data_IF_743832473143
#
_entry.id   IF_743832473143
#
_cell.length_a   1.000
_cell.length_b   1.000
_cell.length_c   1.000
_cell.angle_alpha   90.00
_cell.angle_beta   90.00
_cell.angle_gamma   90.00
#
_symmetry.space_group_name_H-M   'P 1'
#
loop_
_entity.id
_entity.type
_entity.pdbx_description
1 polymer ?
#
# COMPACT_ATOMS: atom_id res chain seq x y z
N UNK A 1 14.94 0.71 -23.73
CA UNK A 1 13.69 1.93 -24.12
C UNK A 1 13.41 2.57 -22.92
N UNK A 2 12.46 3.20 -22.70
CA UNK A 2 11.65 3.44 -21.62
C UNK A 2 10.11 2.75 -21.99
N UNK A 3 9.55 2.00 -20.62
CA UNK A 3 8.36 1.41 -20.56
C UNK A 3 7.17 2.31 -20.87
N UNK A 4 5.97 1.75 -21.20
CA UNK A 4 4.80 2.31 -21.10
C UNK A 4 3.42 1.42 -20.61
N UNK A 5 3.59 2.38 -19.32
CA UNK A 5 2.73 1.96 -18.29
C UNK A 5 1.21 2.74 -18.59
N UNK A 6 -0.08 1.50 -18.68
CA UNK A 6 -1.19 2.67 -18.17
C UNK A 6 -1.70 2.06 -17.35
N UNK A 7 -2.35 3.16 -16.35
CA UNK A 7 -2.99 3.24 -14.90
C UNK A 7 -4.32 3.42 -15.64
N UNK A 8 -5.67 2.63 -15.10
CA UNK A 8 -6.98 2.37 -15.93
C UNK A 8 -7.58 2.52 -13.66
N UNK A 9 -8.41 3.38 -14.25
CA UNK A 9 -9.35 3.88 -12.66
C UNK A 9 -10.83 3.77 -12.93
N UNK A 10 -11.82 3.29 -12.63
CA UNK A 10 -13.06 3.61 -13.01
C UNK A 10 -13.94 3.93 -12.48
N UNK A 11 -14.49 5.27 -12.87
CA UNK A 11 -15.13 6.30 -12.58
C UNK A 11 -16.33 6.15 -11.78
N UNK A 12 -16.19 6.62 -10.15
CA UNK A 12 -17.19 6.29 -9.53
C UNK A 12 -17.87 5.09 -9.39
N UNK A 13 -16.65 4.22 -9.82
CA UNK A 13 -17.44 3.01 -9.78
C UNK A 13 -18.83 2.09 -9.32
N UNK A 14 -18.50 2.06 -7.81
CA UNK A 14 -20.14 1.56 -7.52
C UNK A 14 -21.03 2.38 -8.01
N UNK A 15 -21.23 3.54 -7.82
CA UNK A 15 -22.34 4.54 -8.35
C UNK A 15 -22.63 4.19 -9.57
N UNK A 16 -21.77 4.33 -10.43
CA UNK A 16 -22.08 3.80 -12.08
C UNK A 16 -22.53 2.26 -12.03
N UNK A 17 -22.67 1.61 -11.37
CA UNK A 17 -23.02 -0.08 -11.62
C UNK A 17 -24.48 0.20 -10.99
N UNK A 18 -24.62 1.02 -10.06
CA UNK A 18 -25.89 1.24 -9.36
C UNK A 18 -27.19 2.17 -10.36
N UNK A 19 -26.23 3.12 -10.89
CA UNK A 19 -27.02 4.14 -12.04
C UNK A 19 -27.53 2.92 -13.21
N UNK A 20 -26.74 1.65 -13.70
CA UNK A 20 -27.06 0.90 -14.46
C UNK A 20 -28.03 -0.04 -14.07
N UNK A 21 -28.39 0.07 -13.02
CA UNK A 21 -29.18 -1.08 -12.18
C UNK A 21 -30.76 -0.52 -12.34
N UNK A 22 -30.03 0.34 -11.73
CA UNK A 22 -31.56 1.96 -11.26
C UNK A 22 -31.38 3.33 -12.47
N UNK A 23 -31.59 3.45 -13.45
CA UNK A 23 -31.19 4.58 -13.96
C UNK A 23 -32.15 5.72 -13.40
N UNK A 24 -32.59 5.64 -12.77
CA UNK A 24 -33.45 7.06 -11.73
C UNK A 24 -32.49 7.74 -10.98
N UNK A 25 -31.19 6.89 -10.84
CA UNK A 25 -30.01 7.72 -10.00
C UNK A 25 -29.35 8.82 -10.59
N UNK A 26 -29.11 8.40 -12.00
CA UNK A 26 -28.63 8.98 -12.51
C UNK A 26 -28.60 10.91 -12.75
N UNK A 27 -27.67 11.23 -12.72
CA UNK A 27 -27.88 12.98 -12.14
C UNK A 27 -27.99 13.36 -11.01
N UNK A 28 -28.68 12.62 -9.67
CA UNK A 28 -28.77 12.75 -8.51
C UNK A 28 -28.01 12.54 -7.88
N UNK A 29 -28.04 13.19 -6.36
CA UNK A 29 -26.56 13.24 -5.78
C UNK A 29 -26.68 11.87 -4.89
N UNK A 30 -26.15 11.02 -4.73
CA UNK A 30 -26.34 9.50 -3.90
C UNK A 30 -24.70 9.33 -3.32
N UNK A 31 -25.08 8.08 -2.37
CA UNK A 31 -23.85 7.42 -1.98
C UNK A 31 -24.03 6.01 -1.65
N UNK A 32 -23.22 5.45 -2.26
CA UNK A 32 -23.17 3.95 -1.70
C UNK A 32 -22.77 3.55 -0.53
N UNK A 33 -23.17 2.98 0.23
CA UNK A 33 -22.84 2.44 1.92
C UNK A 33 -23.46 1.97 2.90
N UNK A 34 -23.25 2.43 4.18
CA UNK A 34 -24.06 2.02 5.13
C UNK A 34 -24.90 3.06 5.74
N UNK A 35 -26.02 2.60 6.95
CA UNK A 35 -26.69 4.02 7.06
C UNK A 35 -25.87 4.74 8.19
N UNK A 36 -26.54 6.17 8.57
CA UNK A 36 -25.74 7.19 9.29
C UNK A 36 -26.06 6.38 11.00
N UNK A 37 -27.55 5.74 11.07
CA UNK A 37 -27.23 4.95 12.11
C UNK A 37 -26.87 4.16 12.32
N UNK A 38 -26.10 3.40 11.41
CA UNK A 38 -25.26 2.06 11.58
C UNK A 38 -23.37 2.20 11.77
N UNK A 39 -23.23 3.76 11.98
CA UNK A 39 -21.96 4.47 12.02
C UNK A 39 -21.51 4.04 10.42
N UNK A 40 -22.16 3.62 9.66
CA UNK A 40 -22.14 3.76 8.08
C UNK A 40 -21.10 4.80 7.75
N UNK A 41 -20.37 4.23 6.51
CA UNK A 41 -19.61 4.51 5.50
C UNK A 41 -19.72 5.11 4.10
N UNK A 42 -19.46 6.15 3.46
CA UNK A 42 -19.51 6.04 2.19
C UNK A 42 -18.18 5.61 1.17
N UNK A 43 -18.79 4.15 1.27
CA UNK A 43 -17.87 3.55 0.06
C UNK A 43 -17.60 3.95 -1.90
N UNK A 44 -18.53 5.01 -1.82
CA UNK A 44 -18.73 5.47 -3.24
C UNK A 44 -19.88 6.62 -3.16
N UNK A 45 -19.13 7.48 -4.14
CA UNK A 45 -20.47 8.24 -4.04
C UNK A 45 -19.95 9.35 -5.81
N UNK A 46 -21.81 9.20 -5.73
CA UNK A 46 -21.69 10.23 -7.43
C UNK A 46 -21.37 11.37 -7.61
N UNK A 47 -21.15 11.70 -8.28
CA UNK A 47 -20.61 12.65 -9.38
C UNK A 47 -21.46 14.74 -8.47
N UNK A 48 -22.32 14.03 -8.48
CA UNK A 48 -23.68 15.00 -8.04
C UNK A 48 -23.14 15.22 -6.52
N UNK A 49 -22.84 14.11 -5.84
CA UNK A 49 -22.86 13.91 -4.43
C UNK A 49 -21.27 15.04 -4.14
N UNK A 50 -20.34 14.73 -4.88
CA UNK A 50 -19.26 15.14 -4.71
C UNK A 50 -19.31 16.56 -4.78
N UNK A 51 -20.14 17.45 -5.33
CA UNK A 51 -20.54 18.90 -5.90
C UNK A 51 -20.77 19.51 -4.85
N UNK A 52 -21.28 18.95 -3.77
CA UNK A 52 -21.65 18.79 -2.17
C UNK A 52 -20.63 18.39 -1.25
N UNK A 53 -19.53 18.21 -1.18
CA UNK A 53 -18.23 17.95 -0.93
C UNK A 53 -18.20 16.11 -0.37
N UNK A 54 -19.09 16.10 -0.49
CA UNK A 54 -19.23 14.33 -0.04
C UNK A 54 -18.17 13.67 -0.93
N UNK A 55 -17.25 12.69 -0.20
CA UNK A 55 -16.31 11.84 -0.54
C UNK A 55 -16.53 10.19 0.27
N UNK A 56 -15.61 9.36 -0.51
CA UNK A 56 -15.31 8.14 0.03
C UNK A 56 -14.53 8.15 1.42
N UNK A 57 -14.73 7.19 2.08
CA UNK A 57 -14.24 7.11 3.09
C UNK A 57 -14.79 7.97 4.57
N UNK A 58 -15.81 9.07 4.05
CA UNK A 58 -16.21 9.59 4.96
C UNK A 58 -17.77 9.46 5.94
N UNK A 59 -17.98 9.37 6.80
CA UNK A 59 -18.98 8.79 7.53
C UNK A 59 -20.55 9.39 6.83
N UNK A 60 -21.28 8.58 6.92
CA UNK A 60 -22.82 8.71 5.54
C UNK A 60 -23.73 9.73 6.78
N UNK A 61 -23.44 9.84 8.40
CA UNK A 61 -23.78 11.17 9.03
C UNK A 61 -23.34 12.17 8.25
N UNK A 62 -22.17 12.75 8.12
CA UNK A 62 -21.60 13.86 7.87
C UNK A 62 -21.94 14.15 6.45
N UNK A 63 -21.99 12.87 5.44
CA UNK A 63 -22.23 12.98 4.16
C UNK A 63 -23.52 13.76 4.03
N UNK A 64 -24.76 13.27 4.71
CA UNK A 64 -26.36 14.01 4.98
C UNK A 64 -26.41 15.00 5.54
N UNK A 65 -25.04 15.81 6.49
CA UNK A 65 -24.95 17.29 6.98
C UNK A 65 -24.79 17.70 5.35
N UNK A 66 -23.77 17.49 4.87
CA UNK A 66 -22.92 18.31 3.62
C UNK A 66 -24.68 18.30 2.17
N UNK A 67 -25.11 17.33 2.47
CA UNK A 67 -25.92 16.78 1.11
C UNK A 67 -27.61 16.17 1.92
N UNK A 68 -28.21 17.29 2.45
CA UNK A 68 -29.58 16.61 2.95
C UNK A 68 -30.37 15.66 2.39
N UNK A 69 -30.29 16.08 0.63
CA UNK A 69 -30.98 15.11 -0.26
C UNK A 69 -30.09 14.38 -0.29
N UNK A 70 -29.36 13.87 -0.17
CA UNK A 70 -28.45 12.65 -0.44
C UNK A 70 -29.07 11.06 -0.41
N UNK A 71 -29.31 10.61 -0.73
CA UNK A 71 -30.08 8.97 -1.28
C UNK A 71 -28.72 8.49 -0.75
N UNK A 72 -29.24 7.13 0.00
CA UNK A 72 -28.18 6.37 0.32
C UNK A 72 -28.74 5.03 -0.22
N UNK A 73 -27.70 4.01 -0.81
CA UNK A 73 -27.75 2.95 -1.48
C UNK A 73 -27.32 1.75 -0.96
N UNK A 74 -27.69 0.89 -0.37
CA UNK A 74 -27.24 -0.31 0.13
C UNK A 74 -25.94 -0.79 -1.15
N UNK A 75 -24.75 -1.28 -0.22
CA UNK A 75 -23.45 -1.65 -1.22
C UNK A 75 -23.86 -3.15 -1.80
N UNK A 76 -23.60 -3.61 -3.10
CA UNK A 76 -24.11 -4.74 -3.60
C UNK A 76 -22.30 -5.46 -4.23
N UNK A 77 -21.87 -5.56 -3.11
CA UNK A 77 -20.39 -6.32 -3.10
C UNK A 77 -20.21 -7.32 -4.60
N UNK A 78 -21.23 -8.46 -4.52
CA UNK A 78 -21.03 -9.47 -5.63
C UNK A 78 -21.30 -8.86 -6.92
N UNK A 79 -22.49 -7.82 -7.23
CA UNK A 79 -22.17 -6.84 -8.40
C UNK A 79 -21.20 -6.20 -8.72
N UNK A 80 -20.87 -6.00 -7.76
CA UNK A 80 -19.11 -4.72 -8.39
C UNK A 80 -18.20 -6.13 -8.42
N UNK A 81 -18.14 -7.06 -7.55
CA UNK A 81 -17.29 -7.95 -7.92
C UNK A 81 -16.88 -8.65 -9.60
N UNK A 82 -18.78 -9.04 -9.75
CA UNK A 82 -18.65 -9.70 -11.11
C UNK A 82 -18.39 -8.45 -12.00
N UNK A 83 -18.69 -6.78 -12.45
CA UNK A 83 -18.27 -6.43 -12.94
C UNK A 83 -16.95 -6.12 -13.35
N UNK A 84 -16.09 -6.02 -12.18
CA UNK A 84 -14.81 -5.81 -12.01
C UNK A 84 -13.99 -7.17 -12.61
N UNK A 85 -14.50 -8.54 -12.35
CA UNK A 85 -14.10 -9.17 -13.50
C UNK A 85 -14.29 -9.18 -14.54
N UNK A 86 -15.17 -8.93 -15.27
CA UNK A 86 -15.41 -8.66 -16.71
C UNK A 86 -14.60 -7.49 -17.18
N UNK A 87 -14.34 -6.19 -16.63
CA UNK A 87 -13.10 -5.48 -16.92
C UNK A 87 -11.68 -5.89 -16.86
N UNK A 88 -11.38 -6.78 -15.95
CA UNK A 88 -10.20 -7.03 -15.60
C UNK A 88 -10.04 -8.31 -16.70
N UNK A 89 -10.99 -8.61 -17.15
CA UNK A 89 -10.96 -9.77 -18.54
C UNK A 89 -10.38 -9.10 -19.68
N UNK A 90 -11.51 -8.06 -19.90
CA UNK A 90 -11.28 -7.06 -21.15
C UNK A 90 -9.16 -6.51 -20.99
N UNK A 91 -9.30 -6.12 -19.89
CA UNK A 91 -7.48 -5.27 -19.69
C UNK A 91 -6.43 -6.51 -19.53
N UNK A 92 -6.64 -8.04 -19.66
CA UNK A 92 -6.51 -9.45 -19.97
C UNK A 92 -6.20 -9.48 -21.82
N UNK A 93 -7.28 -9.31 -22.20
CA UNK A 93 -7.02 -9.28 -23.55
C UNK A 93 -6.41 -8.41 -24.32
N UNK A 94 -6.05 -7.17 -23.28
CA UNK A 94 -4.95 -6.28 -24.29
C UNK A 94 -3.15 -6.84 -23.68
N UNK A 95 -3.00 -7.06 -22.60
CA UNK A 95 -1.65 -7.57 -22.41
C UNK A 95 -2.06 -8.36 -21.23
N UNK A 96 -1.31 -9.50 -20.83
CA UNK A 96 -0.56 -10.58 -20.10
C UNK A 96 -0.60 -9.87 -19.00
N UNK A 97 0.68 -8.51 -18.86
CA UNK A 97 1.28 -7.88 -17.82
C UNK A 97 -0.04 -7.05 -16.92
N UNK A 98 -0.69 -7.37 -16.30
CA UNK A 98 -1.95 -6.58 -15.43
C UNK A 98 -1.87 -6.68 -14.42
N UNK A 99 -1.63 -5.65 -13.37
CA UNK A 99 -1.34 -5.60 -11.85
C UNK A 99 -2.46 -4.94 -11.85
N UNK A 100 -3.73 -5.71 -10.65
CA UNK A 100 -4.82 -5.13 -10.37
C UNK A 100 -4.40 -4.91 -8.78
N UNK A 101 -4.75 -3.61 -8.76
CA UNK A 101 -4.78 -2.48 -7.49
C UNK A 101 -5.98 -3.25 -6.58
N UNK A 102 -7.11 -2.72 -6.93
CA UNK A 102 -8.49 -2.71 -6.18
C UNK A 102 -8.91 -3.32 -7.37
N UNK A 103 -10.47 -3.30 -6.60
CA UNK A 103 -11.55 -3.61 -7.56
C UNK A 103 -12.00 -2.88 -8.90
N UNK A 104 -11.15 -1.64 -8.83
CA UNK A 104 -12.06 -0.65 -9.78
C UNK A 104 -10.31 0.21 -10.12
N UNK A 105 -9.08 -0.18 -10.05
CA UNK A 105 -7.91 -0.14 -10.65
C UNK A 105 -6.83 -1.01 -11.08
N UNK A 106 -6.12 -0.71 -12.12
CA UNK A 106 -5.63 -1.49 -12.40
C UNK A 106 -4.20 -0.86 -13.48
N UNK A 107 -2.77 -1.47 -13.28
CA UNK A 107 -1.72 -1.19 -14.18
C UNK A 107 -2.12 -2.14 -15.30
N UNK A 108 -1.34 -1.78 -16.20
CA UNK A 108 -0.74 -2.22 -17.58
C UNK A 108 0.33 -2.49 -18.04
N UNK A 109 1.22 -3.23 -18.34
CA UNK A 109 2.60 -2.85 -18.97
C UNK A 109 2.45 -3.52 -20.10
N UNK A 110 2.18 -2.06 -21.17
CA UNK A 110 1.83 -2.17 -22.97
C UNK A 110 3.23 -2.41 -23.68
N UNK A 111 4.10 -1.90 -23.03
CA UNK A 111 5.68 -1.96 -23.44
C UNK A 111 6.10 -2.90 -24.95
N UNK A 112 6.40 -3.96 -24.62
CA UNK A 112 6.46 -4.81 -25.42
C UNK A 112 4.96 -4.98 -26.76
N UNK A 113 3.73 -4.45 -27.00
CA UNK A 113 3.03 -4.73 -27.64
C UNK A 113 3.36 -3.47 -28.26
N UNK A 114 3.19 -1.96 -27.82
CA UNK A 114 3.50 -0.85 -28.99
C UNK A 114 4.78 -0.94 -29.05
N UNK A 115 5.55 -1.83 -29.18
CA UNK A 115 7.44 -1.72 -30.23
C UNK A 115 7.69 -2.62 -30.70
N UNK A 116 6.51 -4.06 -31.41
CA UNK A 116 6.75 -5.01 -31.78
C UNK A 116 6.59 -4.49 -33.26
N UNK A 117 6.72 -3.28 -33.53
CA UNK A 117 6.48 -3.01 -35.18
C UNK A 117 7.28 -1.70 -34.62
N UNK A 118 8.50 -1.61 -33.84
CA UNK A 118 9.31 -0.35 -34.16
C UNK A 118 10.45 -0.62 -34.14
N UNK A 119 10.75 -1.50 -35.35
CA UNK A 119 12.14 -1.52 -35.60
C UNK A 119 13.30 -0.30 -36.59
N UNK A 120 12.32 0.54 -36.71
CA UNK A 120 12.94 1.79 -37.62
C UNK A 120 13.02 3.75 -37.01
N UNK A 121 13.07 3.47 -35.52
CA UNK A 121 12.27 5.05 -35.32
C UNK A 121 13.99 5.73 -35.31
N UNK A 122 13.59 6.96 -36.33
CA UNK A 122 15.42 7.43 -36.81
C UNK A 122 16.03 8.22 -35.76
N UNK A 123 15.17 8.45 -34.67
CA UNK A 123 16.09 9.56 -33.40
C UNK A 123 15.40 9.55 -32.11
N UNK A 124 15.82 9.88 -31.16
CA UNK A 124 15.56 9.09 -29.28
C UNK A 124 14.20 10.14 -30.01
N UNK A 125 13.99 11.40 -30.17
CA UNK A 125 12.81 12.63 -30.12
C UNK A 125 11.55 11.69 -30.67
N UNK A 126 12.25 11.08 -32.29
CA UNK A 126 10.85 10.99 -32.76
C UNK A 126 10.18 9.66 -31.95
N UNK A 127 11.12 8.31 -31.51
CA UNK A 127 10.36 7.69 -30.59
C UNK A 127 9.87 7.89 -29.45
N UNK A 128 10.07 9.00 -28.89
CA UNK A 128 9.48 9.24 -27.65
C UNK A 128 8.67 9.53 -28.29
N UNK A 129 7.99 10.93 -29.27
CA UNK A 129 6.40 11.13 -29.92
C UNK A 129 5.71 10.06 -30.70
N UNK A 130 6.64 8.57 -30.78
CA UNK A 130 5.78 7.77 -31.55
C UNK A 130 5.49 7.07 -30.32
N UNK A 131 6.22 6.91 -29.25
CA UNK A 131 5.13 5.49 -28.58
C UNK A 131 4.82 6.33 -27.25
N UNK A 132 4.54 7.75 -27.24
CA UNK A 132 3.48 8.81 -26.42
C UNK A 132 2.21 9.01 -27.03
N UNK A 133 2.42 8.64 -28.62
CA UNK A 133 1.16 8.69 -29.55
C UNK A 133 0.40 7.34 -29.58
N UNK A 134 1.13 6.19 -29.86
CA UNK A 134 0.58 4.87 -29.91
C UNK A 134 0.07 4.36 -28.37
N UNK A 135 1.22 5.61 -27.28
CA UNK A 135 0.23 4.89 -25.77
C UNK A 135 -1.01 5.71 -25.50
N UNK A 136 -1.42 6.77 -25.95
CA UNK A 136 -2.41 7.07 -26.21
C UNK A 136 -3.41 6.75 -26.99
N UNK A 137 -3.26 6.15 -28.27
CA UNK A 137 -4.56 5.30 -28.88
C UNK A 137 -4.92 4.44 -28.39
N UNK A 138 -3.89 3.48 -27.84
CA UNK A 138 -4.22 1.96 -26.70
C UNK A 138 -5.15 3.04 -25.95
N UNK A 139 -4.64 3.37 -24.90
CA UNK A 139 -5.84 3.92 -23.89
C UNK A 139 -7.01 4.42 -24.50
N UNK A 140 -6.94 4.87 -25.57
CA UNK A 140 -8.19 5.71 -26.15
C UNK A 140 -9.16 4.14 -26.86
N UNK A 141 -8.49 3.55 -27.18
CA UNK A 141 -8.83 2.11 -27.36
C UNK A 141 -9.53 0.92 -26.26
N UNK A 142 -8.71 0.94 -25.31
CA UNK A 142 -9.19 0.61 -23.83
C UNK A 142 -10.38 1.34 -22.97
N UNK A 143 -10.61 2.45 -23.29
CA UNK A 143 -11.26 2.96 -22.79
C UNK A 143 -12.70 3.36 -23.30
N UNK A 144 -13.18 3.18 -24.51
CA UNK A 144 -14.13 2.71 -25.37
C UNK A 144 -14.66 1.29 -25.57
N UNK A 145 -13.73 0.21 -25.32
CA UNK A 145 -13.75 -0.84 -25.61
C UNK A 145 -14.49 -1.48 -23.80
N UNK A 146 -14.21 -0.43 -22.30
CA UNK A 146 -15.25 -0.80 -21.49
C UNK A 146 -16.26 0.25 -21.41
N UNK A 147 -16.43 0.98 -22.63
CA UNK A 147 -17.41 1.77 -22.34
C UNK A 147 -18.24 1.74 -23.23
N UNK A 148 -18.17 0.76 -24.41
CA UNK A 148 -19.38 -0.15 -25.56
C UNK A 148 -19.66 -1.34 -24.51
N UNK A 149 -18.93 -1.96 -24.06
CA UNK A 149 -18.81 -3.57 -23.77
C UNK A 149 -19.35 -3.70 -21.54
N UNK A 150 -19.20 -2.87 -21.37
CA UNK A 150 -19.16 -2.94 -20.25
C UNK A 150 -19.99 -1.44 -19.55
N UNK A 151 -20.41 -0.60 -20.20
CA UNK A 151 -20.81 0.53 -20.46
C UNK A 151 -20.39 1.32 -18.98
N UNK A 152 -19.15 1.46 -18.60
CA UNK A 152 -18.65 1.94 -17.42
C UNK A 152 -17.67 3.28 -18.23
N UNK A 153 -17.74 4.38 -17.43
CA UNK A 153 -16.29 5.25 -17.42
C UNK A 153 -15.55 4.73 -16.89
N UNK A 154 -14.50 5.17 -17.36
CA UNK A 154 -12.71 4.83 -16.40
C UNK A 154 -12.14 5.87 -17.20
N UNK A 155 -10.98 6.98 -16.13
CA UNK A 155 -10.18 7.49 -16.76
C UNK A 155 -8.68 6.62 -16.73
N UNK A 156 -7.80 7.01 -17.16
CA UNK A 156 -6.43 6.59 -17.57
C UNK A 156 -5.20 7.43 -17.81
N UNK A 157 -4.04 7.37 -17.06
CA UNK A 157 -2.69 7.89 -17.17
C UNK A 157 -1.46 6.93 -17.42
N UNK A 158 -1.55 7.44 -18.89
CA UNK A 158 0.00 6.39 -19.16
C UNK A 158 0.94 7.25 -19.05
N UNK A 159 2.31 6.47 -18.65
CA UNK A 159 3.64 7.27 -18.27
C UNK A 159 4.40 6.25 -18.78
N UNK A 160 5.80 6.25 -18.11
CA UNK A 160 6.94 5.40 -18.68
C UNK A 160 7.02 4.99 -17.45
N UNK A 161 6.82 4.84 -15.88
CA UNK A 161 6.02 4.11 -14.87
C UNK A 161 4.80 3.95 -13.98
N UNK A 162 4.58 3.56 -13.04
CA UNK A 162 3.37 2.57 -12.04
C UNK A 162 2.73 4.31 -11.57
N UNK A 163 3.69 4.61 -10.64
CA UNK A 163 4.03 5.85 -10.11
C UNK A 163 3.35 7.15 -11.05
N UNK A 164 3.60 7.35 -12.11
CA UNK A 164 3.34 8.69 -12.79
C UNK A 164 2.28 8.67 -13.21
N UNK A 165 2.03 7.37 -14.07
CA UNK A 165 0.67 6.52 -14.55
C UNK A 165 -0.43 7.20 -13.90
N UNK A 166 -0.32 6.67 -12.20
CA UNK A 166 -1.50 6.17 -11.37
C UNK A 166 -1.92 8.19 -11.28
N UNK A 167 -0.43 8.97 -10.74
CA UNK A 167 -0.23 10.55 -10.80
C UNK A 167 -1.34 11.17 -12.15
N UNK A 168 -1.14 10.58 -13.12
CA UNK A 168 -1.58 11.25 -14.40
C UNK A 168 -3.05 11.21 -14.51
N UNK A 169 -3.69 10.00 -14.12
CA UNK A 169 -5.07 9.67 -14.22
C UNK A 169 -5.65 10.18 -12.94
N UNK A 170 -4.79 11.12 -11.75
CA UNK A 170 -5.75 11.56 -10.45
C UNK A 170 -5.34 13.05 -11.17
N UNK A 171 -4.11 13.35 -11.56
CA UNK A 171 -4.78 14.64 -12.87
C UNK A 171 -5.75 14.93 -13.01
N UNK A 172 -5.76 14.53 -14.09
CA UNK A 172 -6.57 14.12 -15.08
C UNK A 172 -7.65 13.93 -14.28
N UNK A 173 -8.48 13.67 -14.00
CA UNK A 173 -9.64 13.72 -12.89
C UNK A 173 -9.90 14.66 -12.16
N UNK A 174 -9.13 14.99 -11.84
CA UNK A 174 -8.97 16.71 -10.77
C UNK A 174 -9.25 17.92 -11.91
N UNK A 175 -8.77 17.83 -13.80
CA UNK A 175 -9.24 18.77 -14.09
C UNK A 175 -9.75 18.95 -15.17
N UNK A 176 -11.13 18.07 -14.68
CA UNK A 176 -12.61 18.15 -15.65
C UNK A 176 -13.39 18.54 -14.54
N UNK A 177 -14.41 19.21 -15.02
CA UNK A 177 -15.38 20.00 -14.61
C UNK A 177 -16.03 19.14 -13.54
N UNK A 178 -16.36 19.90 -12.33
CA UNK A 178 -17.59 18.68 -11.45
C UNK A 178 -18.97 18.65 -11.86
N UNK A 179 -19.33 17.52 -11.80
CA UNK A 179 -20.70 17.06 -12.10
C UNK A 179 -20.78 16.07 -13.46
N UNK A 180 -19.92 15.46 -13.69
CA UNK A 180 -19.91 14.31 -15.38
C UNK A 180 -18.64 13.64 -14.35
N UNK A 181 -18.84 12.21 -15.49
CA UNK A 181 -17.89 11.62 -15.09
C UNK A 181 -16.61 11.69 -15.71
N UNK A 182 -15.50 11.94 -15.63
CA UNK A 182 -14.62 12.47 -16.39
C UNK A 182 -13.99 11.69 -17.22
N UNK A 183 -14.06 10.55 -17.70
CA UNK A 183 -13.36 10.14 -18.65
C UNK A 183 -12.03 10.58 -18.91
N UNK A 184 -11.42 10.66 -18.20
CA UNK A 184 -9.95 11.87 -18.53
C UNK A 184 -8.87 10.72 -18.71
N UNK A 185 -7.86 11.07 -19.99
CA UNK A 185 -6.74 10.59 -20.70
C UNK A 185 -5.85 11.43 -20.41
N UNK A 186 -4.80 11.12 -19.99
CA UNK A 186 -3.20 11.65 -19.38
C UNK A 186 -2.29 11.28 -19.84
N UNK A 187 -1.35 12.03 -20.89
CA UNK A 187 -0.27 10.95 -21.32
C UNK A 187 0.46 12.27 -20.48
N UNK A 188 1.66 11.18 -19.72
CA UNK A 188 3.18 11.68 -19.31
C UNK A 188 4.04 11.71 -20.15
N UNK A 189 4.71 12.03 -21.43
CA UNK A 189 6.03 11.51 -22.21
C UNK A 189 6.93 10.97 -21.55
N UNK A 190 7.77 10.01 -22.01
CA UNK A 190 9.30 9.65 -21.61
C UNK A 190 10.32 10.56 -21.31
N UNK A 191 10.62 10.90 -20.06
CA UNK A 191 11.79 12.23 -19.75
C UNK A 191 10.90 13.65 -19.40
N UNK A 192 9.69 13.39 -19.64
CA UNK A 192 9.07 14.53 -19.13
C UNK A 192 8.26 14.81 -17.30
N UNK A 193 8.52 13.25 -16.54
CA UNK A 193 7.63 12.45 -15.61
C UNK A 193 8.50 13.69 -14.16
N UNK A 194 9.17 14.12 -14.42
CA UNK A 194 9.79 15.06 -13.41
C UNK A 194 9.44 16.55 -13.51
N UNK A 195 8.93 16.86 -14.47
CA UNK A 195 8.46 18.18 -15.07
C UNK A 195 7.14 18.27 -14.84
N UNK A 196 6.63 17.20 -15.00
CA UNK A 196 4.79 16.73 -14.74
C UNK A 196 4.95 16.99 -12.98
N UNK A 197 5.25 16.22 -12.09
CA UNK A 197 5.01 16.30 -10.80
C UNK A 197 5.73 17.37 -10.27
N UNK A 198 6.90 17.99 -10.55
CA UNK A 198 7.34 19.34 -9.90
C UNK A 198 6.69 20.76 -9.62
N UNK A 199 5.19 21.02 -10.15
CA UNK A 199 3.92 22.00 -9.69
C UNK A 199 3.08 21.27 -8.74
N UNK A 200 2.91 20.01 -8.40
CA UNK A 200 2.02 19.01 -7.82
C UNK A 200 2.26 19.53 -6.53
N UNK A 201 1.12 19.35 -5.56
CA UNK A 201 1.12 19.50 -4.26
C UNK A 201 1.77 18.18 -3.79
N UNK A 202 2.37 18.27 -2.44
CA UNK A 202 2.91 17.30 -1.96
C UNK A 202 2.11 15.79 -1.58
N UNK A 203 1.04 16.05 -1.35
CA UNK A 203 -0.52 14.91 -1.22
C UNK A 203 -0.30 14.56 -2.40
N UNK A 204 -0.37 14.39 -3.62
CA UNK A 204 -0.31 13.93 -5.02
C UNK A 204 0.76 13.03 -5.18
N UNK A 205 1.92 13.00 -4.38
CA UNK A 205 2.59 11.79 -4.63
C UNK A 205 2.59 10.56 -3.87
N UNK A 206 2.38 9.65 -4.74
CA UNK A 206 1.37 8.57 -4.11
C UNK A 206 2.56 7.86 -3.46
N UNK A 207 2.20 7.56 -2.15
CA UNK A 207 2.75 7.11 -0.68
C UNK A 207 2.69 8.11 0.52
N UNK A 208 2.58 9.46 -0.06
CA UNK A 208 2.11 10.63 1.10
C UNK A 208 1.17 10.81 1.24
N UNK A 209 0.69 10.06 2.68
CA UNK A 209 -0.54 10.19 3.41
C UNK A 209 -0.28 11.54 4.01
N UNK A 210 -1.59 11.81 4.86
CA UNK A 210 -1.88 13.11 5.38
C UNK A 210 -0.66 13.32 6.42
N UNK A 211 -0.49 12.76 7.36
CA UNK A 211 0.79 12.87 7.98
C UNK A 211 2.06 13.14 7.65
N UNK A 212 2.31 12.35 6.88
CA UNK A 212 3.96 13.14 6.28
C UNK A 212 3.49 14.02 5.11
N UNK A 213 2.35 14.27 4.56
CA UNK A 213 1.96 16.06 3.93
C UNK A 213 2.10 16.70 4.84
N UNK A 214 1.53 16.49 6.16
CA UNK A 214 1.87 17.83 7.18
C UNK A 214 3.25 18.14 7.83
N UNK A 215 4.17 16.77 7.90
CA UNK A 215 5.56 16.99 8.27
C UNK A 215 6.09 17.76 7.14
N UNK A 216 5.89 17.52 6.01
CA UNK A 216 6.64 18.14 4.54
C UNK A 216 6.26 19.76 4.68
N UNK A 217 4.54 19.65 4.99
CA UNK A 217 4.32 20.92 5.38
C UNK A 217 4.81 22.10 6.03
N UNK A 218 5.14 21.13 7.53
CA UNK A 218 5.65 21.48 8.51
C UNK A 218 7.06 22.42 8.06
N UNK A 219 7.90 21.80 7.06
CA UNK A 219 9.70 21.92 6.75
C UNK A 219 9.58 22.72 5.50
N UNK A 220 8.01 23.09 5.25
CA UNK A 220 8.16 24.25 4.26
C UNK A 220 8.20 23.87 2.60
N UNK A 221 7.99 22.34 2.33
CA UNK A 221 7.95 21.72 1.62
C UNK A 221 6.33 21.75 1.44
N UNK A 222 5.62 22.13 -0.39
CA UNK A 222 4.49 22.26 -0.39
C UNK A 222 4.48 21.16 -2.09
N UNK A 223 5.42 21.59 -2.58
CA UNK A 223 5.40 20.89 -3.95
C UNK A 223 5.86 19.51 -4.05
N UNK A 224 6.16 19.25 -5.18
CA UNK A 224 6.92 17.61 -5.21
C UNK A 224 8.42 17.97 -5.71
N UNK A 225 8.50 18.71 -6.39
CA UNK A 225 9.70 19.91 -7.09
C UNK A 225 10.33 20.17 -5.83
N UNK A 226 10.07 20.72 -4.86
CA UNK A 226 10.54 21.07 -3.75
C UNK A 226 11.43 19.80 -2.83
N UNK A 227 10.62 18.69 -3.09
CA UNK A 227 11.04 17.49 -2.41
C UNK A 227 12.05 16.99 -2.93
N UNK A 228 12.02 16.74 -4.41
CA UNK A 228 13.20 16.47 -5.55
C UNK A 228 14.53 17.48 -5.39
N UNK A 229 13.94 19.02 -5.24
CA UNK A 229 15.62 19.68 -4.84
C UNK A 229 16.07 19.48 -3.45
N UNK A 230 15.77 18.44 -2.52
CA UNK A 230 16.22 17.99 -1.18
C UNK A 230 17.48 17.50 -1.46
N UNK A 231 18.06 17.39 -0.57
CA UNK A 231 19.13 16.03 -0.41
C UNK A 231 18.25 15.16 -0.20
N UNK A 232 19.01 14.26 -1.00
CA UNK A 232 18.66 12.78 -0.23
C UNK A 232 18.93 11.95 1.38
N UNK A 233 19.93 12.90 1.48
CA UNK A 233 20.72 12.72 3.10
C UNK A 233 19.55 13.17 4.12
N UNK A 234 19.01 14.16 4.11
CA UNK A 234 17.67 15.43 4.54
C UNK A 234 17.01 13.96 4.98
N UNK A 235 16.42 14.19 3.44
CA UNK A 235 15.19 13.56 3.59
C UNK A 235 15.13 11.88 4.29
N UNK A 236 16.25 10.95 4.10
CA UNK A 236 16.81 10.00 5.09
C UNK A 236 16.76 10.29 6.38
N UNK A 237 17.57 11.68 6.76
CA UNK A 237 17.37 11.56 8.45
C UNK A 237 16.05 11.76 8.58
N UNK A 238 14.97 12.08 8.39
CA UNK A 238 13.46 12.53 9.33
C UNK A 238 13.13 11.70 8.34
N UNK A 239 12.93 10.23 7.41
CA UNK A 239 11.62 9.71 7.34
C UNK A 239 12.38 8.80 6.98
N UNK A 240 13.53 7.87 7.38
CA UNK A 240 14.15 7.03 7.43
C UNK A 240 14.35 6.16 5.53
N UNK A 241 14.18 4.92 5.45
CA UNK A 241 14.63 4.69 4.41
C UNK A 241 13.20 4.89 3.41
N UNK A 242 11.89 5.17 3.60
CA UNK A 242 11.14 6.15 3.10
C UNK A 242 11.55 7.14 2.20
N UNK A 243 12.49 8.58 2.89
CA UNK A 243 12.72 9.33 2.54
C UNK A 243 13.65 9.11 1.03
N UNK A 244 14.06 8.43 1.10
CA UNK A 244 15.34 8.15 0.10
C UNK A 244 14.18 7.19 -1.08
N UNK A 245 13.11 6.45 -1.01
CA UNK A 245 12.16 6.43 -2.05
C UNK A 245 11.11 7.75 -2.24
N UNK A 246 10.67 8.46 -1.36
CA UNK A 246 9.94 9.76 -1.29
C UNK A 246 11.34 10.80 -2.52
N UNK A 247 12.30 10.71 -2.11
CA UNK A 247 13.17 11.82 -3.07
C UNK A 247 13.03 10.65 -4.45
N UNK A 248 13.32 9.71 -4.84
CA UNK A 248 13.37 8.98 -6.18
C UNK A 248 11.54 9.49 -6.95
N UNK A 249 10.85 9.14 -6.05
CA UNK A 249 9.51 9.27 -6.40
C UNK A 249 9.01 11.22 -6.74
N UNK A 250 9.97 11.77 -6.21
CA UNK A 250 9.69 13.07 -6.59
C UNK A 250 10.38 13.65 -7.78
N UNK A 251 11.97 12.83 -8.17
CA UNK A 251 12.35 13.10 -9.64
C UNK A 251 11.50 12.31 -10.40
N UNK A 252 10.78 11.37 -10.33
CA UNK A 252 10.05 10.78 -11.11
C UNK A 252 10.09 9.20 -11.51
N UNK A 253 11.11 8.90 -10.49
CA UNK A 253 11.77 7.40 -10.75
C UNK A 253 11.13 6.95 -9.94
N UNK A 254 10.33 5.52 -10.61
CA UNK A 254 9.84 4.56 -10.20
C UNK A 254 10.38 3.11 -11.06
N UNK A 255 11.16 2.09 -10.56
CA UNK A 255 11.89 0.91 -10.93
C UNK A 255 10.77 -0.12 -10.74
N UNK A 256 9.73 -0.36 -10.15
CA UNK A 256 9.06 -1.37 -9.56
C UNK A 256 8.12 -2.23 -10.99
N UNK A 257 8.12 -3.25 -11.06
CA UNK A 257 7.62 -3.95 -12.37
C UNK A 257 6.43 -4.17 -12.36
N UNK A 258 5.68 -4.56 -13.03
CA UNK A 258 3.89 -4.90 -12.66
C UNK A 258 4.12 -6.56 -11.91
N UNK A 259 3.47 -6.34 -11.39
CA UNK A 259 3.18 -7.86 -10.24
C UNK A 259 1.84 -8.43 -10.66
N UNK A 260 1.85 -9.57 -11.30
CA UNK A 260 0.59 -9.82 -11.80
C UNK A 260 -0.25 -11.16 -10.60
N UNK A 261 0.86 -11.57 -10.19
CA UNK A 261 0.50 -12.86 -9.10
C UNK A 261 0.62 -11.97 -7.63
N UNK A 262 -0.28 -11.86 -6.86
CA UNK A 262 -0.04 -11.18 -5.36
C UNK A 262 -0.58 -11.85 -4.58
N UNK A 263 0.24 -12.86 -3.93
CA UNK A 263 0.01 -13.65 -2.75
C UNK A 263 -0.52 -12.42 -1.87
N UNK A 264 -1.50 -13.08 -0.81
CA UNK A 264 -2.22 -12.63 0.72
C UNK A 264 -1.18 -13.19 1.41
N UNK A 265 -1.18 -12.08 2.17
CA UNK A 265 -0.18 -11.96 3.71
C UNK A 265 -0.85 -12.33 4.66
N UNK A 266 -2.07 -11.95 4.92
CA UNK A 266 -3.25 -12.17 5.60
C UNK A 266 -4.88 -12.25 5.10
N UNK A 267 -5.42 -12.84 6.14
CA UNK A 267 -6.82 -12.91 6.14
C UNK A 267 -7.51 -12.57 7.01
N UNK A 268 -8.16 -11.75 7.45
CA UNK A 268 -9.58 -10.97 8.42
C UNK A 268 -10.59 -10.77 7.80
N UNK A 269 -11.58 -11.13 9.49
CA UNK A 269 -12.76 -10.34 9.37
C UNK A 269 -12.66 -9.40 10.67
N UNK A 270 -13.56 -8.11 10.23
CA UNK A 270 -13.87 -7.07 11.76
C UNK A 270 -15.26 -6.50 11.28
N UNK A 271 -15.65 -6.75 12.21
CA UNK A 271 -17.23 -5.92 12.69
C UNK A 271 -16.73 -4.37 13.54
N UNK A 272 -17.00 -3.33 12.74
CA UNK A 272 -17.60 -1.98 13.39
C UNK A 272 -19.13 -2.30 14.15
N UNK A 273 -19.04 -2.32 15.40
CA UNK A 273 -20.51 -2.31 16.19
C UNK A 273 -21.16 -0.90 15.95
N UNK A 274 -22.66 -1.16 15.63
CA UNK A 274 -23.47 -0.27 15.84
C UNK A 274 -23.86 0.67 16.67
N UNK A 275 -23.49 0.20 18.30
CA UNK A 275 -23.01 0.73 19.54
C UNK A 275 -21.71 0.17 20.36
N UNK A 276 -21.47 0.89 20.83
CA UNK A 276 -20.22 0.22 21.79
C UNK A 276 -20.68 -1.00 22.71
N UNK A 277 -19.76 -2.44 22.34
CA UNK A 277 -20.22 -3.50 23.17
C UNK A 277 -19.59 -4.03 24.32
N UNK A 278 -20.26 -4.01 25.70
CA UNK A 278 -19.58 -4.37 27.42
C UNK A 278 -20.02 -5.82 27.76
N UNK A 279 -20.72 -5.93 26.45
CA UNK A 279 -21.30 -7.68 26.82
C UNK A 279 -20.27 -8.90 26.33
N UNK A 280 -19.92 -9.75 27.08
CA UNK A 280 -18.98 -10.78 26.43
C UNK A 280 -19.43 -11.71 25.67
N UNK A 281 -21.03 -12.70 26.03
CA UNK A 281 -21.23 -12.86 25.42
C UNK A 281 -21.73 -12.92 24.04
N UNK A 282 -21.55 -11.61 23.48
CA UNK A 282 -21.69 -10.70 22.23
C UNK A 282 -20.66 -10.45 21.26
N UNK A 283 -19.41 -10.25 22.15
CA UNK A 283 -18.27 -10.03 21.44
C UNK A 283 -17.79 -11.64 21.26
N UNK A 284 -17.94 -12.37 21.68
CA UNK A 284 -17.26 -14.09 21.64
C UNK A 284 -18.19 -14.13 20.90
N UNK A 285 -19.74 -14.25 20.20
CA UNK A 285 -20.36 -14.69 19.35
C UNK A 285 -19.57 -14.31 18.14
N UNK A 286 -19.73 -12.84 17.98
CA UNK A 286 -18.93 -12.06 16.74
C UNK A 286 -17.73 -12.28 16.46
N UNK A 287 -17.07 -12.68 17.89
CA UNK A 287 -15.82 -13.66 17.13
C UNK A 287 -15.43 -14.69 16.81
N UNK A 288 -16.51 -15.84 17.09
CA UNK A 288 -16.64 -17.23 17.04
C UNK A 288 -17.29 -16.58 14.77
N UNK A 289 -17.46 -15.96 14.46
CA UNK A 289 -18.60 -15.55 13.60
C UNK A 289 -16.98 -15.48 12.87
N UNK A 290 -16.66 -14.36 12.99
CA UNK A 290 -15.29 -14.07 12.22
C UNK A 290 -14.25 -14.77 12.40
N UNK A 291 -13.83 -15.62 13.53
CA UNK A 291 -12.77 -17.31 12.80
C UNK A 291 -13.72 -18.11 11.95
N UNK A 292 -15.01 -18.23 12.36
CA UNK A 292 -15.32 -18.71 10.85
C UNK A 292 -15.63 -18.54 9.25
N UNK A 293 -15.26 -17.09 9.35
CA UNK A 293 -15.08 -16.33 7.63
C UNK A 293 -13.82 -16.88 7.23
N UNK A 294 -12.77 -16.28 8.24
CA UNK A 294 -11.35 -16.50 8.18
C UNK A 294 -11.08 -17.70 7.87
N UNK A 295 -11.50 -18.94 8.46
CA UNK A 295 -11.17 -20.64 8.30
C UNK A 295 -11.68 -21.13 6.81
N UNK A 296 -12.88 -20.46 6.59
CA UNK A 296 -13.66 -20.39 5.24
C UNK A 296 -12.65 -19.64 4.24
N UNK A 297 -12.35 -18.82 3.95
CA UNK A 297 -11.14 -18.24 3.62
C UNK A 297 -9.96 -19.02 3.26
N UNK A 298 -9.03 -19.32 4.47
CA UNK A 298 -8.02 -19.98 4.18
C UNK A 298 -8.35 -21.01 3.38
N UNK A 299 -9.31 -22.10 3.38
CA UNK A 299 -9.88 -23.72 3.05
C UNK A 299 -10.31 -23.15 1.53
N UNK A 300 -11.04 -22.13 1.43
CA UNK A 300 -10.87 -22.60 -0.46
C UNK A 300 -9.95 -21.43 -0.81
N UNK A 301 -8.97 -21.16 -0.37
CA UNK A 301 -7.70 -20.92 -1.04
C UNK A 301 -6.24 -21.71 -0.78
N UNK A 302 -6.89 -22.68 -0.14
CA UNK A 302 -6.24 -23.99 0.15
C UNK A 302 -4.97 -23.21 0.84
N UNK A 303 -5.12 -22.37 1.83
CA UNK A 303 -3.86 -21.89 2.70
C UNK A 303 -4.08 -22.53 3.92
N UNK A 304 -2.29 -22.70 5.03
CA UNK A 304 -2.63 -22.99 6.04
C UNK A 304 -2.60 -21.72 6.91
N UNK A 305 -2.34 -21.04 8.15
CA UNK A 305 -1.99 -19.75 8.75
C UNK A 305 -0.81 -20.61 10.13
N UNK A 306 0.15 -19.30 10.28
CA UNK A 306 0.91 -19.93 11.25
C UNK A 306 0.54 -18.53 12.96
N UNK A 307 -0.24 -17.80 12.64
CA UNK A 307 -0.41 -16.79 13.03
C UNK A 307 -1.64 -16.01 13.34
N UNK A 308 -2.08 -16.07 14.37
CA UNK A 308 -3.73 -15.70 15.12
C UNK A 308 -3.62 -14.31 15.44
N UNK A 309 -4.87 -13.32 15.08
CA UNK A 309 -4.36 -11.81 15.93
C UNK A 309 -5.47 -11.77 15.75
N UNK A 310 -5.65 -11.06 17.34
CA UNK A 310 -7.07 -9.93 17.16
C UNK A 310 -6.84 -8.48 17.07
N UNK A 311 -7.91 -7.46 17.37
CA UNK A 311 -7.70 -6.82 16.70
C UNK A 311 -8.98 -5.88 17.82
N UNK A 312 -9.03 -5.16 18.83
CA UNK A 312 -10.16 -3.94 19.48
C UNK A 312 -9.60 -2.89 19.11
N UNK A 313 -10.74 -2.50 19.05
CA UNK A 313 -10.98 -0.31 19.20
C UNK A 313 -12.03 0.21 20.36
N UNK A 314 -11.81 0.74 20.96
CA UNK A 314 -12.28 1.49 21.63
C UNK A 314 -12.85 2.77 21.46
N UNK A 315 -14.13 2.96 22.31
CA UNK A 315 -14.63 4.43 21.80
C UNK A 315 -14.24 5.53 21.72
N UNK A 316 -13.09 5.70 22.48
CA UNK A 316 -12.07 6.61 21.81
C UNK A 316 -11.20 6.16 20.83
N UNK A 317 -11.45 5.37 20.07
CA UNK A 317 -10.69 4.87 18.75
C UNK A 317 -8.33 4.29 19.10
N UNK A 318 -9.02 4.36 20.05
CA UNK A 318 -7.44 3.62 20.87
C UNK A 318 -7.40 1.85 20.35
N UNK A 319 -6.74 1.78 19.37
CA UNK A 319 -6.72 0.28 18.57
C UNK A 319 -5.33 -0.42 18.98
N UNK A 320 -5.71 -1.63 20.41
CA UNK A 320 -5.16 -2.59 21.18
C UNK A 320 -5.16 -3.69 19.88
N UNK A 321 -4.05 -4.55 19.49
CA UNK A 321 -3.68 -5.24 18.66
C UNK A 321 -2.70 -6.50 19.73
N UNK A 322 -3.30 -7.90 19.73
CA UNK A 322 -2.73 -9.32 20.41
C UNK A 322 -2.12 -10.30 19.23
N UNK A 323 -1.36 -10.86 19.33
CA UNK A 323 -1.26 -12.25 18.25
C UNK A 323 -0.36 -13.08 19.18
N UNK A 324 -0.59 -14.52 18.59
CA UNK A 324 0.08 -15.47 18.75
C UNK A 324 1.04 -16.12 17.82
N UNK A 325 1.89 -17.17 17.79
CA UNK A 325 2.23 -17.36 16.99
C UNK A 325 2.02 -19.40 17.35
N UNK A 326 1.44 -20.07 16.52
CA UNK A 326 0.74 -21.51 16.58
C UNK A 326 1.95 -22.34 16.67
N UNK A 327 2.30 -23.11 17.17
CA UNK A 327 3.20 -24.38 16.56
C UNK A 327 3.23 -25.10 15.48
N UNK A 328 1.88 -25.07 14.70
CA UNK A 328 1.44 -25.50 13.60
C UNK A 328 0.57 -25.29 13.05
N UNK A 329 0.98 -24.55 11.56
CA UNK A 329 0.22 -24.47 10.64
C UNK A 329 -1.74 -24.32 11.09
N UNK A 330 -2.73 -24.03 10.54
CA UNK A 330 -4.19 -24.32 11.08
C UNK A 330 -4.86 -23.93 10.11
N UNK A 331 -5.85 -23.91 8.95
CA UNK A 331 -7.42 -24.02 8.72
C UNK A 331 -8.30 -24.25 9.68
N UNK A 332 -8.47 -25.02 10.70
CA UNK A 332 -9.24 -24.78 11.51
C UNK A 332 -9.62 -23.62 12.21
N UNK A 333 -11.26 -23.38 12.27
CA UNK A 333 -12.13 -22.86 12.92
C UNK A 333 -11.83 -23.20 14.41
N UNK A 334 -11.84 -24.18 14.73
CA UNK A 334 -12.18 -23.84 16.13
C UNK A 334 -10.38 -24.01 17.07
N UNK A 335 -9.82 -23.84 15.95
CA UNK A 335 -7.49 -23.71 16.54
C UNK A 335 -8.00 -22.10 16.36
N UNK A 336 -8.28 -21.58 15.65
CA UNK A 336 -8.51 -20.09 15.53
C UNK A 336 -9.40 -19.96 16.67
N UNK A 337 -10.59 -20.08 16.74
CA UNK A 337 -11.28 -19.42 17.52
C UNK A 337 -10.74 -19.42 19.44
N UNK A 338 -10.74 -20.68 19.35
CA UNK A 338 -10.39 -20.74 20.73
C UNK A 338 -8.92 -19.82 21.29
N UNK A 339 -8.08 -20.17 20.47
CA UNK A 339 -6.67 -18.57 19.77
C UNK A 339 -6.83 -17.43 20.21
N UNK A 340 -8.09 -17.04 19.67
CA UNK A 340 -8.59 -15.78 19.53
C UNK A 340 -9.29 -15.05 20.70
N UNK A 341 -10.08 -16.12 21.48
CA UNK A 341 -10.94 -15.99 22.39
C UNK A 341 -10.29 -15.85 23.58
N UNK A 342 -8.63 -16.76 23.50
CA UNK A 342 -7.81 -16.48 24.83
C UNK A 342 -7.31 -15.27 24.71
N UNK A 343 -6.81 -14.80 23.41
CA UNK A 343 -6.67 -13.47 23.01
C UNK A 343 -7.76 -11.83 23.41
N UNK A 344 -9.06 -12.44 23.90
CA UNK A 344 -9.78 -11.67 23.53
C UNK A 344 -9.93 -11.67 25.22
N UNK A 345 -10.05 -12.48 26.04
CA UNK A 345 -9.81 -12.39 27.31
C UNK A 345 -8.21 -11.66 28.23
N UNK A 346 -7.53 -11.86 27.34
CA UNK A 346 -5.83 -11.09 27.62
C UNK A 346 -5.93 -9.85 27.66
N UNK A 347 -6.71 -8.97 26.91
CA UNK A 347 -6.90 -7.72 25.93
C UNK A 347 -8.08 -6.95 26.74
N UNK A 348 -8.72 -7.74 26.79
CA UNK A 348 -10.07 -7.35 27.07
C UNK A 348 -10.52 -7.15 28.87
N UNK A 349 -9.60 -6.79 29.72
CA UNK A 349 -9.68 -7.16 31.59
C UNK A 349 -10.51 -5.99 32.15
N UNK A 350 -10.69 -4.68 31.26
CA UNK A 350 -11.37 -3.79 32.40
C UNK A 350 -12.83 -3.30 31.37
N UNK A 351 -13.34 -4.56 30.90
CA UNK A 351 -14.85 -3.99 30.31
C UNK A 351 -14.75 -3.42 29.74
N UNK A 352 -14.23 -2.81 29.14
CA UNK A 352 -14.10 -1.34 28.37
C UNK A 352 -15.14 -1.20 26.62
N UNK A 353 -15.73 -0.51 26.62
CA UNK A 353 -16.87 -0.32 25.81
C UNK A 353 -16.58 -0.67 24.33
N UNK A 354 -16.02 -1.43 23.75
CA UNK A 354 -15.62 -2.26 22.38
C UNK A 354 -16.50 -1.30 21.22
N UNK A 355 -15.91 -0.87 20.42
CA UNK A 355 -16.43 -0.25 19.04
C UNK A 355 -15.73 -1.34 17.58
N UNK A 356 -14.81 -2.04 17.76
CA UNK A 356 -14.64 -2.88 16.72
C UNK A 356 -14.02 -3.86 17.51
N UNK A 357 -14.34 -5.26 17.00
CA UNK A 357 -13.70 -6.56 17.11
C UNK A 357 -13.11 -6.75 15.73
N UNK A 358 -11.80 -7.67 15.58
CA UNK A 358 -11.80 -8.15 14.77
C UNK A 358 -10.60 -8.91 14.73
N UNK A 359 -10.69 -10.35 14.17
CA UNK A 359 -9.81 -11.62 13.87
C UNK A 359 -9.25 -11.26 13.08
N UNK A 360 -8.00 -11.76 12.93
CA UNK A 360 -6.97 -11.90 11.44
C UNK A 360 -5.97 -13.00 11.62
N UNK A 361 -5.32 -13.57 10.56
CA UNK A 361 -3.89 -14.59 10.60
C UNK A 361 -3.63 -14.12 9.41
N UNK A 362 -2.26 -14.80 9.60
CA UNK A 362 -0.66 -14.18 8.80
C UNK A 362 0.17 -15.94 9.16
N UNK A 363 0.97 -15.22 8.60
CA UNK A 363 2.33 -16.34 8.38
C UNK A 363 1.60 -17.69 7.31
N UNK A 364 1.03 -17.05 6.08
CA UNK A 364 -0.14 -18.19 5.49
C UNK A 364 1.27 -18.87 4.42
N UNK A 365 0.94 -20.20 4.28
CA UNK A 365 1.52 -21.27 3.43
C UNK A 365 0.52 -22.23 2.99
N UNK A 366 0.22 -22.65 1.50
CA UNK A 366 -0.32 -23.55 1.10
C UNK A 366 -0.07 -24.82 1.53
N UNK A 367 -1.66 -25.79 1.94
CA UNK A 367 -2.29 -26.73 2.66
C UNK A 367 -0.95 -27.47 2.14
N UNK A 368 0.18 -28.42 2.36
CA UNK A 368 1.20 -29.51 2.17
C UNK A 368 0.57 -30.73 2.47
N UNK A 369 0.14 -31.07 1.22
CA UNK A 369 -0.39 -32.82 1.14
C UNK A 369 0.85 -33.67 1.89
N UNK A 370 0.85 -34.15 3.01
CA UNK A 370 1.82 -34.97 3.09
C UNK A 370 1.78 -36.34 2.49
N UNK A 371 2.47 -36.83 1.79
CA UNK A 371 2.43 -37.83 1.08
C UNK A 371 3.14 -39.31 1.88
N UNK A 372 2.05 -40.31 2.38
CA UNK A 372 2.61 -41.17 3.09
C UNK A 372 3.75 -41.91 2.63
N UNK A 373 4.28 -41.83 1.66
CA UNK A 373 4.78 -42.90 1.03
C UNK A 373 6.61 -41.99 1.04
N UNK A 374 6.43 -41.05 1.19
CA UNK A 374 7.59 -39.96 0.85
C UNK A 374 8.88 -40.27 1.86
N UNK A 375 8.92 -42.29 1.64
CA UNK A 375 10.32 -42.55 2.51
C UNK A 375 11.62 -42.59 1.67
N UNK A 376 11.61 -41.50 1.23
CA UNK A 376 13.24 -40.77 0.91
C UNK A 376 13.51 -40.19 1.83
N UNK A 377 14.67 -40.77 2.22
CA UNK A 377 15.40 -40.03 3.72
C UNK A 377 16.27 -39.34 3.59
N UNK A 378 15.94 -37.90 2.88
CA UNK A 378 16.88 -36.75 2.68
C UNK A 378 15.98 -35.93 3.51
N UNK A 379 16.37 -36.54 4.98
CA UNK A 379 16.09 -35.00 6.17
C UNK A 379 17.11 -33.56 5.51
N UNK A 380 15.99 -33.20 4.80
CA UNK A 380 16.36 -31.03 5.04
C UNK A 380 16.47 -30.76 6.40
N UNK A 381 18.46 -30.75 7.02
CA UNK A 381 18.62 -30.12 7.73
C UNK A 381 18.45 -28.87 8.53
N UNK A 382 17.23 -28.09 8.22
CA UNK A 382 17.21 -26.86 8.34
C UNK A 382 16.58 -26.50 9.70
N UNK A 383 15.91 -27.33 10.50
CA UNK A 383 15.36 -26.91 11.77
C UNK A 383 16.59 -26.85 12.40
N UNK A 384 16.45 -25.59 13.18
CA UNK A 384 17.48 -25.69 14.15
C UNK A 384 16.52 -26.26 15.49
N UNK A 385 17.77 -27.31 16.27
CA UNK A 385 17.55 -27.38 17.48
C UNK A 385 17.36 -26.56 18.76
N UNK A 386 16.18 -26.59 19.58
CA UNK A 386 16.22 -25.90 20.63
C UNK A 386 17.16 -26.21 21.40
N UNK A 387 18.39 -25.32 21.90
CA UNK A 387 19.33 -25.69 22.98
C UNK A 387 18.95 -25.62 24.52
N UNK A 388 18.93 -27.01 24.64
CA UNK A 388 18.82 -26.96 26.05
C UNK A 388 20.03 -26.69 26.82
N UNK A 389 20.08 -25.40 27.37
CA UNK A 389 20.77 -25.66 28.91
C UNK A 389 19.88 -24.00 29.36
N UNK A 390 20.08 -24.75 30.70
CA UNK A 390 19.26 -24.18 32.11
C UNK A 390 20.14 -23.71 32.50
N UNK A 391 20.79 -22.69 32.43
CA UNK A 391 21.37 -22.10 33.15
C UNK A 391 21.15 -20.64 33.96
N UNK A 392 20.44 -21.00 35.55
CA UNK A 392 20.17 -20.30 36.20
C UNK A 392 21.20 -19.17 37.36
N UNK A 393 21.51 -17.62 36.67
CA UNK A 393 22.38 -16.92 36.90
C UNK A 393 21.90 -16.37 38.50
N UNK A 394 22.67 -16.49 39.28
CA UNK A 394 22.26 -15.58 40.83
C UNK A 394 21.56 -14.58 41.26
N UNK A 395 20.81 -14.17 41.78
CA UNK A 395 20.47 -12.40 42.61
C UNK A 395 22.00 -12.22 42.83
N UNK A 396 22.34 -10.67 42.55
CA UNK A 396 22.84 -10.05 44.05
C UNK A 396 22.21 -8.63 44.04
N UNK A 397 21.11 -8.24 45.35
CA UNK A 397 20.73 -6.93 45.28
C UNK A 397 22.12 -6.17 45.85
N UNK A 398 22.10 -5.05 45.60
CA UNK A 398 21.93 -3.94 46.29
C UNK A 398 21.97 -2.74 45.50
N UNK A 399 21.07 -1.86 45.61
CA UNK A 399 20.59 -0.56 46.54
C UNK A 399 21.84 0.72 45.94
N UNK A 400 21.29 1.73 45.80
CA UNK A 400 21.73 3.32 46.28
C UNK A 400 22.62 3.84 45.35
N UNK A 401 22.08 4.99 44.66
CA UNK A 401 22.05 6.18 44.70
C UNK A 401 22.76 7.29 43.83
N UNK A 402 21.44 8.39 43.39
CA UNK A 402 21.56 9.75 42.73
C UNK A 402 22.86 10.32 43.61
N UNK A 403 23.53 11.60 42.75
CA UNK A 403 23.60 12.50 42.95
C UNK A 403 24.09 13.88 41.41
N UNK A 404 22.85 14.32 41.25
CA UNK A 404 23.13 15.57 40.92
C UNK A 404 24.07 16.54 40.25
N UNK A 405 24.08 17.50 39.11
CA UNK A 405 24.50 18.51 38.77
C UNK A 405 25.88 18.96 38.84
N UNK A 406 26.64 19.61 37.75
CA UNK A 406 27.73 20.39 37.37
C UNK A 406 27.25 20.86 36.43
N UNK A 407 27.33 23.05 36.38
CA UNK A 407 26.85 23.65 35.25
C UNK A 407 28.23 23.99 34.61
N UNK A 408 28.15 24.25 33.36
CA UNK A 408 28.61 25.76 32.85
C UNK A 408 30.33 25.86 33.03
N UNK A 409 30.99 25.99 31.82
CA UNK A 409 31.79 27.23 31.46
C UNK A 409 32.50 27.12 29.75
N UNK A 410 31.77 28.40 29.10
CA UNK A 410 32.14 28.82 27.74
C UNK A 410 33.88 28.74 27.83
N UNK A 411 34.80 28.57 26.61
CA UNK A 411 35.23 29.35 26.77
C UNK A 411 35.86 29.05 24.96
N UNK A 412 35.78 30.66 24.40
CA UNK A 412 36.21 30.60 23.04
C UNK A 412 37.78 30.97 23.33
N UNK A 413 38.22 30.71 22.11
CA UNK A 413 39.67 30.72 21.36
C UNK A 413 39.87 30.88 19.79
N UNK A 414 40.07 31.57 18.99
CA UNK A 414 40.04 31.26 17.55
C UNK A 414 41.52 30.95 17.19
N UNK A 415 41.55 30.58 15.92
CA UNK A 415 43.12 30.96 15.42
C UNK A 415 43.49 29.79 14.46
N UNK A 416 43.54 29.12 13.35
CA UNK A 416 44.30 29.35 12.22
C UNK A 416 45.34 28.45 11.92
N UNK A 417 45.25 27.75 10.63
CA UNK A 417 46.21 27.18 9.29
C UNK A 417 46.26 25.29 10.17
N UNK A 418 46.01 24.87 9.23
CA UNK A 418 46.82 24.31 7.44
C UNK A 418 46.35 23.03 7.13
N UNK A 419 46.53 23.48 6.01
CA UNK A 419 45.81 21.94 4.78
C UNK A 419 47.47 20.95 5.19
N UNK A 420 46.84 19.57 5.36
CA UNK A 420 47.45 18.32 4.86
C UNK A 420 46.74 17.39 5.59
N UNK A 421 46.72 16.72 4.18
CA UNK A 421 46.82 14.77 4.44
C UNK A 421 44.90 14.33 4.92
N UNK A 422 44.91 14.41 3.64
CA UNK A 422 43.32 13.73 3.03
C UNK A 422 43.26 12.11 2.42
N UNK A 423 44.47 11.57 2.82
CA UNK A 423 44.66 10.21 2.52
C UNK A 423 44.35 9.00 3.68
N UNK A 424 44.16 9.69 5.16
CA UNK A 424 44.26 8.68 6.04
C UNK A 424 42.15 8.21 5.99
N UNK A 425 41.68 9.54 5.70
CA UNK A 425 39.85 9.33 5.75
C UNK A 425 39.31 8.35 5.22
N UNK A 426 39.82 7.99 3.77
CA UNK A 426 39.25 6.91 2.65
C UNK A 426 39.69 5.49 2.93
N UNK A 427 40.43 4.83 3.64
CA UNK A 427 41.37 3.43 4.12
C UNK A 427 40.25 3.08 5.41
N UNK A 428 39.79 4.16 6.34
CA UNK A 428 39.06 4.03 7.22
C UNK A 428 37.70 4.10 6.91
N UNK A 429 37.18 5.13 6.12
CA UNK A 429 35.90 4.77 5.21
C UNK A 429 35.57 3.15 4.42
N UNK A 430 36.52 2.76 4.01
CA UNK A 430 36.55 1.65 3.01
C UNK A 430 36.25 0.24 4.26
N UNK A 431 37.17 0.41 5.01
CA UNK A 431 37.35 -0.50 6.02
C UNK A 431 35.52 -0.77 6.96
N UNK A 432 35.19 0.28 7.50
CA UNK A 432 34.19 0.25 7.83
C UNK A 432 32.56 -0.03 6.82
N UNK A 433 32.98 0.32 5.61
CA UNK A 433 32.33 -0.43 4.57
C UNK A 433 32.30 -1.78 4.20
N UNK A 434 33.43 -1.97 4.64
CA UNK A 434 33.41 -3.74 4.34
C UNK A 434 32.81 -4.12 5.43
N UNK A 435 33.33 -3.81 7.07
CA UNK A 435 32.68 -4.42 7.72
C UNK A 435 31.16 -4.85 7.82
N UNK A 436 30.70 -3.48 7.29
CA UNK A 436 29.39 -3.55 7.39
C UNK A 436 28.45 -4.20 6.55
N UNK A 437 29.47 -4.39 5.79
CA UNK A 437 29.08 -5.85 4.36
C UNK A 437 29.24 -7.09 4.82
N UNK A 438 30.18 -7.48 5.40
CA UNK A 438 30.50 -8.59 6.37
C UNK A 438 29.32 -8.62 7.20
N UNK A 439 29.06 -7.77 8.21
CA UNK A 439 27.28 -8.69 9.36
C UNK A 439 26.93 -8.19 8.33
N UNK A 440 26.61 -7.31 7.25
CA UNK A 440 25.09 -7.91 6.06
C UNK A 440 25.25 -8.93 5.82
N UNK A 441 25.93 -9.78 5.29
CA UNK A 441 26.38 -10.42 4.45
C UNK A 441 26.22 -12.16 5.92
N UNK A 442 26.89 -12.00 6.81
CA UNK A 442 26.23 -12.97 7.94
C UNK A 442 25.13 -13.22 8.52
N UNK A 443 24.35 -12.13 8.33
CA UNK A 443 23.20 -11.56 8.83
C UNK A 443 21.86 -11.89 8.24
N UNK A 444 22.29 -12.02 6.78
CA UNK A 444 21.17 -12.13 5.32
C UNK A 444 21.29 -13.25 4.23
N UNK A 445 22.47 -13.96 4.89
CA UNK A 445 23.28 -15.00 4.15
C UNK A 445 23.10 -15.01 2.33
N UNK A 446 23.23 -13.57 1.87
CA UNK A 446 23.27 -13.08 0.47
C UNK A 446 24.10 -11.81 0.58
N UNK A 447 25.09 -11.41 -0.53
CA UNK A 447 25.58 -10.61 -0.72
C UNK A 447 24.54 -9.12 -1.30
N UNK A 448 24.79 -8.55 -0.05
CA UNK A 448 23.86 -7.31 -0.42
C UNK A 448 23.74 -6.37 -1.38
N UNK A 449 25.20 -5.95 -1.35
CA UNK A 449 25.39 -4.97 -1.97
C UNK A 449 26.95 -5.56 -3.46
N UNK A 450 27.14 -5.23 -4.50
CA UNK A 450 28.09 -5.29 -5.46
C UNK A 450 28.58 -3.95 -5.49
N UNK A 451 30.41 -3.71 -5.23
CA UNK A 451 30.67 -2.36 -5.48
C UNK A 451 30.66 -2.43 -6.92
N UNK A 452 30.68 -1.59 -7.65
CA UNK A 452 30.90 -1.60 -9.30
C UNK A 452 32.20 -0.68 -9.21
N UNK A 453 33.06 -1.30 -10.04
CA UNK A 453 34.47 -0.97 -9.85
C UNK A 453 34.03 -0.01 -11.15
N UNK A 454 34.95 1.21 -11.01
CA UNK A 454 34.74 2.31 -12.55
C UNK A 454 36.45 1.87 -12.59
N UNK A 455 37.17 1.21 -13.52
CA UNK A 455 38.33 1.44 -14.21
C UNK A 455 37.93 2.69 -15.38
N UNK A 456 38.35 3.51 -14.95
CA UNK A 456 38.68 4.48 -15.50
C UNK A 456 40.45 4.65 -15.55
N UNK A 457 40.76 4.15 -17.09
CA UNK A 457 42.14 4.60 -17.74
C UNK A 457 42.66 3.88 -19.17
N UNK A 458 42.32 4.38 -19.80
CA UNK A 458 43.78 4.43 -20.74
C UNK A 458 42.85 4.08 -22.60
N UNK A 459 43.20 4.72 -23.23
CA UNK A 459 43.43 5.81 -24.06
C UNK A 459 42.78 6.55 -24.86
#
# INVERSE_FOLDING_TARGET
MPRTIIHVDLDAFYCSIEEQRDPTLRGKPFAVGGQPSERGVVASCSYAARQFGVRSAMSMARARVLCPQLLIVPARHSAYRAASHQVMERLHAVTPLVEQLSIDEAFLDVTALLHANEASSPTPQAYVEQSTYAGRVLAEQVQQSIRDEEGLSCSLGVASNKMVAKIATDYGKAAVKTGQSPGAICVVPPGDEAAFLAPLPVGALWGVGPKTEAQLTSWGIRTIGQIAQRSPRELIHRFGSHGYELWLHACGIDKREIVTTRESKSISSETTFVQDVEDWDELHRVLEEQAAEVATHLQRQQLQATTVKIKLRWSDFTTPTRQTTLPYPTDQQDTIQEVATQLLQQLWQDQQPVRLLGVGVSGLSPVRQLSLWDDNGEADRSVPKPSSDIGVPPQKSTTTEVPAKIEASAQTQSHEDEQTTNVGSDAAKQQRIQQAMYILQERYGKPVVRQGIQDMNTE
#
